data_IF_795081331498
#
_entry.id   IF_795081331498
#
_cell.length_a   1.000
_cell.length_b   1.000
_cell.length_c   1.000
_cell.angle_alpha   90.00
_cell.angle_beta   90.00
_cell.angle_gamma   90.00
#
_symmetry.space_group_name_H-M   'P 1'
#
loop_
_entity.id
_entity.type
_entity.pdbx_description
1 polymer ?
#
# COMPACT_ATOMS: atom_id res chain seq x y z
N UNK A 1 -1.60 16.19 -5.29
CA UNK A 1 -2.80 15.25 -6.18
C UNK A 1 -2.65 15.00 -7.60
N UNK A 2 -1.51 15.29 -8.15
CA UNK A 2 -0.81 14.71 -9.34
C UNK A 2 -0.78 13.03 -9.36
N UNK A 3 0.09 12.60 -8.49
CA UNK A 3 -0.26 11.47 -8.45
C UNK A 3 -1.03 10.52 -8.05
N UNK A 4 -1.82 11.15 -7.06
CA UNK A 4 -3.21 10.07 -6.53
C UNK A 4 -3.99 10.59 -8.32
N UNK A 5 -4.28 11.37 -8.69
CA UNK A 5 -5.02 11.17 -10.26
C UNK A 5 -4.24 10.37 -11.15
N UNK A 6 -2.75 9.85 -10.83
CA UNK A 6 -2.21 9.17 -11.90
C UNK A 6 -2.44 8.00 -11.53
N UNK A 7 -2.72 7.40 -10.21
CA UNK A 7 -3.14 6.45 -9.47
C UNK A 7 -4.61 5.69 -9.85
N UNK A 8 -5.68 7.25 -9.68
CA UNK A 8 -6.54 7.09 -10.21
C UNK A 8 -6.85 6.56 -11.19
N UNK A 9 -6.50 6.89 -12.64
CA UNK A 9 -6.24 6.78 -13.57
C UNK A 9 -5.98 5.64 -14.01
N UNK A 10 -4.57 5.03 -13.83
CA UNK A 10 -4.57 3.32 -13.74
C UNK A 10 -5.87 2.40 -13.41
N UNK A 11 -6.53 2.92 -12.32
CA UNK A 11 -7.44 1.90 -11.33
C UNK A 11 -8.61 1.91 -12.60
N UNK A 12 -8.98 3.07 -12.98
CA UNK A 12 -10.46 3.14 -13.95
C UNK A 12 -9.47 2.38 -14.95
N UNK A 13 -8.68 2.36 -15.86
CA UNK A 13 -8.21 1.33 -16.88
C UNK A 13 -8.32 -0.25 -16.60
N UNK A 14 -8.97 -0.74 -15.18
CA UNK A 14 -9.32 -2.02 -15.22
C UNK A 14 -10.76 -2.62 -15.54
N UNK A 15 -10.69 -3.16 -15.88
CA UNK A 15 -12.20 -3.51 -16.37
C UNK A 15 -13.08 -4.19 -15.50
N UNK A 16 -12.52 -4.55 -14.45
CA UNK A 16 -12.78 -5.51 -13.08
C UNK A 16 -13.38 -4.16 -12.56
N UNK A 17 -13.29 -2.95 -12.50
CA UNK A 17 -13.64 -1.73 -11.46
C UNK A 17 -14.86 -1.27 -12.13
N UNK A 18 -15.85 -1.14 -11.03
CA UNK A 18 -17.18 -0.60 -10.98
C UNK A 18 -17.11 0.86 -10.95
N UNK A 19 -16.32 1.23 -9.47
CA UNK A 19 -16.20 2.57 -9.56
C UNK A 19 -15.17 2.55 -8.54
N UNK A 20 -14.51 4.27 -8.68
CA UNK A 20 -13.24 4.46 -7.57
C UNK A 20 -13.94 5.98 -6.69
N UNK A 21 -13.65 5.56 -5.23
CA UNK A 21 -12.99 6.59 -4.13
C UNK A 21 -12.21 7.85 -4.07
N UNK A 22 -11.55 8.72 -4.24
CA UNK A 22 -10.30 8.85 -3.75
C UNK A 22 -10.47 10.07 -3.07
N UNK A 23 -9.60 9.66 -2.09
CA UNK A 23 -9.76 10.75 -0.59
C UNK A 23 -8.06 11.41 -0.69
N UNK A 24 -8.43 12.46 -0.24
CA UNK A 24 -6.77 13.40 -0.36
C UNK A 24 -6.89 13.72 1.06
N UNK A 25 -5.78 13.51 1.42
CA UNK A 25 -4.73 13.73 2.82
C UNK A 25 -5.09 12.47 4.36
N UNK A 26 -5.66 11.54 3.42
CA UNK A 26 -5.65 10.43 4.42
C UNK A 26 -5.21 9.05 3.55
N UNK A 27 -4.77 8.11 4.64
CA UNK A 27 -3.94 6.77 4.17
C UNK A 27 -3.95 6.11 5.33
N UNK A 28 -4.95 4.51 4.93
CA UNK A 28 -5.04 3.67 5.98
C UNK A 28 -4.38 3.03 6.89
N UNK A 29 -2.41 3.64 6.22
CA UNK A 29 -1.80 3.09 6.77
C UNK A 29 -0.93 4.20 7.33
N UNK A 30 -0.63 4.94 6.86
CA UNK A 30 0.07 6.39 7.08
C UNK A 30 -0.57 7.60 7.91
N UNK A 31 -1.77 7.17 8.21
CA UNK A 31 -2.83 8.16 9.13
C UNK A 31 -2.88 9.22 8.27
N UNK A 32 -3.06 10.79 8.84
CA UNK A 32 -3.74 11.57 7.90
C UNK A 32 -2.57 12.91 7.81
N UNK A 33 -3.03 13.60 6.68
CA UNK A 33 -1.24 14.41 6.15
C UNK A 33 -1.40 14.91 4.76
N UNK A 34 -1.01 16.12 4.51
CA UNK A 34 -1.13 16.56 3.23
C UNK A 34 -0.53 16.16 1.35
N UNK A 35 0.60 15.21 2.18
CA UNK A 35 1.49 14.67 1.44
C UNK A 35 0.43 12.98 1.14
N UNK A 36 -0.07 12.38 2.27
CA UNK A 36 -1.25 11.26 1.93
C UNK A 36 -2.26 11.23 0.98
N UNK A 37 -2.95 10.09 0.29
CA UNK A 37 -4.36 9.79 0.14
C UNK A 37 -4.51 8.32 -0.37
N UNK A 38 -6.06 8.14 -0.52
CA UNK A 38 -6.03 7.22 -0.75
C UNK A 38 -7.45 6.51 -1.78
N UNK A 39 -7.42 5.35 -2.28
CA UNK A 39 -8.44 5.09 -2.80
C UNK A 39 -9.09 3.95 -2.49
N UNK A 40 -10.83 4.28 -2.40
CA UNK A 40 -11.16 2.80 -1.92
C UNK A 40 -11.66 2.32 -3.47
N UNK A 41 -11.75 1.29 -3.77
CA UNK A 41 -11.58 0.55 -5.53
C UNK A 41 -13.02 -0.60 -5.11
N UNK A 42 -14.42 0.02 -5.78
CA UNK A 42 -15.04 -1.09 -5.72
C UNK A 42 -15.31 -1.94 -6.95
N UNK A 43 -14.98 -3.06 -7.06
CA UNK A 43 -15.24 -4.03 -8.37
C UNK A 43 -16.39 -4.76 -8.60
N UNK A 44 -16.66 -4.69 -9.56
CA UNK A 44 -18.07 -5.38 -10.98
C UNK A 44 -18.50 -6.63 -9.22
N UNK A 45 -19.74 -6.86 -9.81
CA UNK A 45 -19.78 -8.55 -8.89
C UNK A 45 -19.36 -9.46 -9.68
N UNK A 46 -19.56 -10.28 -8.88
CA UNK A 46 -18.78 -11.86 -9.97
C UNK A 46 -18.93 -12.12 -10.83
N UNK A 47 -19.91 -12.36 -11.16
CA UNK A 47 -21.07 -12.75 -12.16
C UNK A 47 -20.54 -11.56 -13.72
N UNK A 48 -20.08 -10.55 -13.51
CA UNK A 48 -19.47 -9.96 -14.72
C UNK A 48 -17.98 -9.74 -14.09
N UNK A 49 -17.70 -10.49 -14.13
CA UNK A 49 -15.94 -10.97 -13.94
C UNK A 49 -15.37 -12.12 -14.33
N UNK A 50 -14.17 -12.70 -14.95
CA UNK A 50 -13.74 -13.45 -15.47
C UNK A 50 -12.79 -14.47 -13.72
N UNK A 51 -12.75 -15.59 -13.50
CA UNK A 51 -12.05 -16.06 -12.33
C UNK A 51 -10.90 -15.28 -11.98
N UNK A 52 -10.11 -14.91 -13.17
CA UNK A 52 -8.59 -13.75 -13.21
C UNK A 52 -9.01 -12.69 -12.74
N UNK A 53 -9.91 -12.06 -12.53
CA UNK A 53 -10.65 -10.87 -12.06
C UNK A 53 -11.24 -10.90 -10.84
N UNK A 54 -10.81 -11.92 -9.91
CA UNK A 54 -10.84 -12.11 -8.73
C UNK A 54 -10.24 -10.67 -7.67
N UNK A 55 -10.52 -10.30 -6.99
CA UNK A 55 -10.00 -9.38 -6.31
C UNK A 55 -8.09 -9.17 -5.70
N UNK A 56 -7.77 -10.51 -5.69
CA UNK A 56 -6.06 -10.69 -5.62
C UNK A 56 -5.97 -10.32 -6.92
N UNK A 57 -6.14 -10.88 -8.18
CA UNK A 57 -5.55 -10.96 -9.38
C UNK A 57 -5.50 -9.32 -9.48
N UNK A 58 -6.72 -8.82 -9.14
CA UNK A 58 -6.54 -7.24 -9.10
C UNK A 58 -5.98 -6.58 -8.87
N UNK A 59 -5.79 -6.61 -7.65
CA UNK A 59 -5.21 -5.57 -6.85
C UNK A 59 -3.43 -6.26 -6.96
N UNK A 60 -3.22 -7.31 -7.10
CA UNK A 60 -1.78 -7.74 -7.29
C UNK A 60 -1.31 -6.76 -8.97
N UNK A 61 -2.08 -7.13 -9.91
CA UNK A 61 -1.87 -6.26 -11.18
C UNK A 61 -1.87 -4.85 -11.01
N UNK A 62 -2.60 -4.30 -10.50
CA UNK A 62 -2.62 -2.97 -10.25
C UNK A 62 -1.31 -2.24 -9.08
N UNK A 63 -0.86 -3.04 -8.06
CA UNK A 63 0.12 -3.15 -7.79
C UNK A 63 1.45 -3.32 -8.44
N UNK A 64 1.65 -3.76 -9.16
CA UNK A 64 2.61 -4.20 -9.96
C UNK A 64 2.85 -2.92 -11.15
N UNK A 65 1.84 -2.51 -11.88
CA UNK A 65 1.52 -1.58 -12.76
C UNK A 65 1.89 -0.40 -11.82
N UNK A 66 1.45 0.12 -10.90
CA UNK A 66 1.67 1.30 -10.30
C UNK A 66 2.90 1.21 -9.91
N UNK A 67 3.67 -0.02 -9.58
CA UNK A 67 5.35 0.07 -9.40
C UNK A 67 6.57 0.08 -10.49
N UNK A 68 6.15 -0.06 -11.88
CA UNK A 68 6.28 0.35 -12.83
C UNK A 68 6.08 1.83 -13.24
N UNK A 69 4.95 2.39 -13.28
CA UNK A 69 4.67 3.83 -13.70
C UNK A 69 4.91 5.21 -12.74
N UNK A 70 4.98 4.73 -10.94
CA UNK A 70 4.78 5.47 -10.24
C UNK A 70 6.35 5.45 -9.59
N UNK A 71 7.25 6.57 -10.05
CA UNK A 71 8.43 6.51 -9.00
C UNK A 71 8.33 7.47 -7.50
N UNK A 72 7.72 8.41 -7.94
CA UNK A 72 7.81 9.41 -6.91
C UNK A 72 6.91 9.39 -5.72
N UNK A 73 6.36 7.98 -5.77
CA UNK A 73 5.43 7.79 -4.16
C UNK A 73 5.75 6.45 -4.15
N UNK A 74 5.26 6.05 -2.67
CA UNK A 74 4.80 4.64 -2.19
C UNK A 74 3.57 4.17 -2.46
N UNK A 75 2.78 3.46 -3.23
CA UNK A 75 1.66 2.94 -3.82
C UNK A 75 1.58 1.52 -3.25
N UNK A 76 0.46 1.66 -2.78
CA UNK A 76 0.58 0.42 -2.03
C UNK A 76 -1.19 -0.35 -2.38
N UNK A 77 -1.34 -1.76 -2.85
CA UNK A 77 -2.64 -1.92 -2.62
C UNK A 77 -2.95 -3.35 -1.94
N UNK A 78 -4.23 -3.89 -1.34
CA UNK A 78 -4.50 -4.73 -0.50
C UNK A 78 -5.49 -4.92 -0.11
N UNK A 79 -6.37 -6.33 -0.22
CA UNK A 79 -7.95 -6.31 0.23
C UNK A 79 -7.78 -5.84 1.94
N UNK A 80 -9.41 -5.54 2.29
CA UNK A 80 -9.33 -5.24 3.52
C UNK A 80 -9.58 -6.75 4.18
N UNK A 81 -9.78 -6.62 5.15
CA UNK A 81 -9.23 -7.95 5.92
C UNK A 81 -10.90 -8.61 6.01
N UNK A 82 -11.04 -9.87 6.22
CA UNK A 82 -12.00 -10.51 6.43
C UNK A 82 -13.04 -10.32 7.75
N UNK A 83 -12.28 -9.68 9.16
CA UNK A 83 -12.90 -9.14 10.10
C UNK A 83 -12.47 -7.66 10.43
N UNK A 84 -13.14 -6.86 10.32
CA UNK A 84 -13.54 -5.65 10.21
C UNK A 84 -12.83 -4.65 11.83
N UNK A 85 -12.15 -4.12 11.21
CA UNK A 85 -11.93 -3.56 13.11
C UNK A 85 -10.38 -4.41 13.32
N UNK A 86 -9.92 -5.27 12.98
CA UNK A 86 -8.76 -5.84 13.51
C UNK A 86 -7.18 -5.52 13.21
N UNK A 87 -7.32 -5.02 11.80
CA UNK A 87 -6.18 -4.50 10.75
C UNK A 87 -6.92 -3.39 9.61
N UNK A 88 -5.77 -3.03 8.93
CA UNK A 88 -5.68 -1.87 7.43
C UNK A 88 -6.30 -3.09 6.52
N UNK A 89 -5.18 -4.14 6.85
CA UNK A 89 -4.96 -4.74 5.82
C UNK A 89 -4.74 -6.62 6.58
N UNK A 90 -4.60 -7.50 5.53
CA UNK A 90 -4.34 -8.67 5.91
C UNK A 90 -2.83 -9.33 6.20
N UNK A 91 -2.14 -8.44 6.37
CA UNK A 91 -0.32 -8.59 7.06
C UNK A 91 -0.34 -9.18 8.48
N UNK A 92 0.95 -9.14 8.17
CA UNK A 92 1.90 -9.37 9.83
C UNK A 92 1.61 -7.82 9.86
N UNK A 93 1.71 -7.15 11.13
CA UNK A 93 2.15 -6.06 11.76
C UNK A 93 3.45 -6.12 12.70
N UNK A 94 4.44 -5.18 12.57
CA UNK A 94 5.57 -5.20 13.59
C UNK A 94 5.76 -3.96 14.01
N UNK A 95 6.05 -3.86 15.19
CA UNK A 95 6.81 -2.24 15.41
C UNK A 95 7.99 -2.53 16.38
N UNK A 96 8.61 -1.48 15.70
CA UNK A 96 10.08 -1.66 15.88
C UNK A 96 10.41 -0.39 17.21
N UNK A 97 11.58 -0.42 18.29
CA UNK A 97 11.28 0.55 18.92
C UNK A 97 12.78 0.17 19.41
N UNK A 98 12.89 1.92 19.24
CA UNK A 98 14.56 2.25 19.19
C UNK A 98 14.48 2.68 21.17
N UNK A 99 15.12 1.97 21.70
CA UNK A 99 15.39 2.01 23.28
C UNK A 99 16.56 2.71 24.13
N UNK A 100 17.45 3.55 23.52
CA UNK A 100 18.51 4.32 23.24
C UNK A 100 18.30 5.50 23.52
N UNK A 101 17.01 6.05 22.78
CA UNK A 101 17.09 7.71 22.41
C UNK A 101 17.71 8.35 21.07
N UNK A 102 18.40 7.94 20.43
CA UNK A 102 19.49 8.02 19.74
C UNK A 102 19.05 9.06 18.82
N UNK A 103 19.66 9.15 17.59
CA UNK A 103 20.27 9.54 15.87
C UNK A 103 18.90 9.02 15.66
N UNK A 104 17.48 9.49 15.00
CA UNK A 104 16.68 8.88 14.05
C UNK A 104 16.80 8.43 12.89
N UNK A 105 18.19 8.96 12.10
CA UNK A 105 18.79 8.35 10.78
C UNK A 105 19.26 7.11 10.93
N UNK A 106 20.23 7.00 12.31
CA UNK A 106 20.58 5.74 12.81
C UNK A 106 19.25 4.62 12.26
N UNK A 107 18.56 5.09 13.31
CA UNK A 107 17.21 4.13 13.55
C UNK A 107 16.56 3.87 12.11
N UNK A 108 16.57 5.07 11.26
CA UNK A 108 15.59 4.48 9.83
C UNK A 108 16.92 3.43 9.29
N UNK A 109 18.44 3.68 9.33
CA UNK A 109 19.03 3.04 8.93
C UNK A 109 19.02 1.03 9.04
N UNK A 110 18.93 1.49 10.27
CA UNK A 110 18.48 -0.03 11.24
C UNK A 110 16.80 -0.83 10.39
N UNK A 111 16.14 0.07 10.56
CA UNK A 111 14.51 -0.29 9.42
C UNK A 111 14.38 -0.52 8.34
N UNK A 112 15.49 -0.19 7.71
CA UNK A 112 15.61 -0.49 6.35
C UNK A 112 16.78 -1.47 5.97
N UNK A 113 17.78 -1.82 6.78
CA UNK A 113 18.38 -3.25 6.88
C UNK A 113 17.52 -4.39 7.46
N UNK A 114 16.81 -4.12 8.16
CA UNK A 114 15.86 -5.20 8.77
C UNK A 114 14.83 -5.49 7.63
N UNK A 115 14.14 -4.11 6.94
CA UNK A 115 13.20 -4.64 6.03
C UNK A 115 14.12 -5.02 4.79
N UNK A 116 15.45 -5.02 4.34
CA UNK A 116 15.34 -5.43 3.10
C UNK A 116 16.11 -6.72 3.57
N UNK A 117 16.51 -7.42 5.23
CA UNK A 117 16.47 -8.95 5.42
C UNK A 117 15.37 -9.44 5.03
N UNK A 118 14.04 -8.97 5.44
CA UNK A 118 13.00 -10.12 5.23
C UNK A 118 12.70 -9.63 3.89
N UNK A 119 12.75 -9.21 3.31
CA UNK A 119 12.63 -9.22 1.44
C UNK A 119 13.65 -10.03 1.13
N UNK A 120 14.58 -10.56 1.49
CA UNK A 120 15.53 -11.40 1.16
C UNK A 120 15.36 -13.09 1.63
N UNK A 121 13.98 -12.92 2.81
CA UNK A 121 13.28 -14.56 2.85
C UNK A 121 12.25 -14.73 1.72
N UNK A 122 12.16 -16.22 1.33
CA UNK A 122 11.65 -16.64 0.14
C UNK A 122 9.84 -17.33 1.02
N UNK A 123 10.08 -16.81 2.18
CA UNK A 123 8.42 -16.88 2.95
C UNK A 123 8.07 -15.53 3.10
N UNK A 124 8.45 -14.57 2.57
CA UNK A 124 8.19 -13.20 2.34
C UNK A 124 8.16 -12.78 1.08
N UNK A 125 7.07 -12.24 1.17
CA UNK A 125 6.60 -11.79 -0.97
C UNK A 125 7.14 -10.21 -0.52
N UNK A 126 6.57 -9.61 0.42
CA UNK A 126 7.58 -8.55 0.15
C UNK A 126 7.35 -7.68 1.95
N UNK A 127 7.88 -6.59 2.40
CA UNK A 127 8.36 -6.18 3.51
C UNK A 127 7.97 -4.51 3.31
N UNK A 128 7.37 -3.57 4.02
CA UNK A 128 7.39 -2.17 3.92
C UNK A 128 7.13 -1.88 4.85
N UNK A 129 7.93 -0.49 5.36
CA UNK A 129 7.76 0.31 6.25
C UNK A 129 7.20 1.86 6.26
N UNK A 130 5.91 2.65 6.85
CA UNK A 130 5.79 3.54 6.42
C UNK A 130 7.07 4.77 7.12
N UNK A 131 7.51 4.77 8.22
CA UNK A 131 8.33 5.11 8.75
C UNK A 131 9.52 5.78 7.78
N UNK A 132 9.87 7.51 7.48
CA UNK A 132 10.64 7.64 6.86
C UNK A 132 10.85 9.29 7.88
N UNK A 133 12.39 9.20 8.31
CA UNK A 133 13.17 10.81 9.29
C UNK A 133 12.92 11.73 8.16
N UNK A 134 12.50 11.54 6.87
CA UNK A 134 12.64 12.87 6.12
C UNK A 134 11.20 13.22 5.49
N UNK A 135 10.41 12.49 6.23
CA UNK A 135 9.54 13.06 5.92
C UNK A 135 8.35 14.17 7.09
N UNK A 136 7.20 14.59 6.32
CA UNK A 136 6.86 15.04 4.82
C UNK A 136 8.11 15.66 4.26
#
# INVERSE_FOLDING_TARGET
MEVLNRVDSLVAADPAVESRTVISGFSFIGGQGPSYGSLIIKLKNWEERSTMQNSTVVYATLFMRAQKIIKEAQVLFFAPPMIPGYSASSDIELNMQDKTGGDLNHFFDVVNDYTAALEARPEINSAKTSFNPNFP
#
